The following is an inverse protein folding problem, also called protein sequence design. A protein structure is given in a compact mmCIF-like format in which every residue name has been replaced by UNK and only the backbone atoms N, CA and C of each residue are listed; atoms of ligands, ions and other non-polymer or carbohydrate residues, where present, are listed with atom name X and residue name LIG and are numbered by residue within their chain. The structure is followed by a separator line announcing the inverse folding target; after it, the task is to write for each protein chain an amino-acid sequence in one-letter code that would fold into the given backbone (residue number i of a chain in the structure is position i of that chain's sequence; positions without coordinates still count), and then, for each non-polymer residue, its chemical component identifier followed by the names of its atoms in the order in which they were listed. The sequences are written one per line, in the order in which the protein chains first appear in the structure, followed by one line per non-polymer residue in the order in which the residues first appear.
data_IF_447568425680
#
_entry.id   IF_447568425680
#
_cell.length_a   1.000
_cell.length_b   1.000
_cell.length_c   1.000
_cell.angle_alpha   90.00
_cell.angle_beta   90.00
_cell.angle_gamma   90.00
#
_symmetry.space_group_name_H-M   'P 1'
#
loop_
_entity.id
_entity.type
_entity.pdbx_description
1 polymer ?
#
# COMPACT_ATOMS: atom_id res chain seq x y z
N UNK A 1 7.85 -26.78 -21.26
CA UNK A 1 8.06 -26.00 -19.83
C UNK A 1 7.37 -25.70 -18.97
N UNK A 2 6.34 -26.75 -18.17
CA UNK A 2 5.19 -26.97 -17.11
C UNK A 2 5.90 -26.15 -16.39
N UNK A 3 5.50 -25.11 -15.38
CA UNK A 3 6.24 -23.73 -14.76
C UNK A 3 5.05 -24.54 -13.79
N UNK A 4 5.12 -25.29 -12.69
CA UNK A 4 4.41 -25.53 -11.80
C UNK A 4 4.86 -25.78 -10.65
N UNK A 5 6.29 -25.25 -9.43
CA UNK A 5 6.68 -25.41 -8.96
C UNK A 5 7.30 -24.28 -8.19
N UNK A 6 7.04 -22.81 -8.62
CA UNK A 6 7.22 -21.83 -7.60
C UNK A 6 6.74 -21.67 -6.58
N UNK A 7 7.36 -21.43 -5.53
CA UNK A 7 6.69 -21.28 -4.09
C UNK A 7 6.12 -20.40 -3.65
N UNK A 8 4.65 -20.55 -3.81
CA UNK A 8 3.59 -19.76 -3.43
C UNK A 8 3.21 -19.20 -1.98
N UNK A 9 2.90 -17.90 -2.22
CA UNK A 9 3.11 -17.37 -0.24
C UNK A 9 1.21 -17.23 -0.42
N UNK A 10 0.37 -17.36 0.88
CA UNK A 10 -0.75 -17.07 0.80
C UNK A 10 -0.63 -15.54 1.23
N UNK A 11 -1.82 -15.42 1.26
CA UNK A 11 -2.07 -13.55 1.00
C UNK A 11 -1.63 -13.10 2.60
N UNK A 12 -2.19 -14.14 3.48
CA UNK A 12 -2.02 -13.39 4.66
C UNK A 12 -0.88 -13.32 5.47
N UNK A 13 0.56 -13.69 4.77
CA UNK A 13 1.72 -13.71 4.79
C UNK A 13 1.90 -12.46 4.80
N UNK A 14 1.47 -11.07 3.51
CA UNK A 14 2.15 -10.38 4.08
C UNK A 14 1.37 -9.56 3.91
N UNK A 15 0.44 -9.66 4.46
CA UNK A 15 -0.44 -8.70 5.10
C UNK A 15 -0.18 -7.70 5.97
N UNK A 16 -0.57 -6.56 6.07
CA UNK A 16 0.13 -5.71 6.77
C UNK A 16 -1.29 -4.72 7.43
N UNK A 17 -0.98 -3.45 8.56
CA UNK A 17 -1.83 -3.24 8.59
C UNK A 17 -1.05 -1.43 9.11
N UNK A 18 -1.84 -0.02 8.89
CA UNK A 18 -1.40 0.93 9.57
C UNK A 18 -2.30 1.80 10.00
N UNK A 19 -2.62 1.82 11.32
CA UNK A 19 -3.27 3.00 12.12
C UNK A 19 -2.78 4.19 12.06
N UNK A 20 -3.32 5.04 11.54
CA UNK A 20 -3.07 6.81 11.80
C UNK A 20 -4.52 7.15 12.17
N UNK A 21 -4.77 8.27 13.35
CA UNK A 21 -5.26 9.32 13.16
C UNK A 21 -4.77 10.52 12.55
N UNK A 22 -6.01 10.99 11.97
CA UNK A 22 -5.71 12.23 10.90
C UNK A 22 -6.25 13.46 12.15
N UNK A 23 -4.39 14.25 11.78
CA UNK A 23 -4.00 15.30 12.64
C UNK A 23 -5.02 16.58 11.80
N UNK A 24 -4.78 17.91 12.29
CA UNK A 24 -4.82 19.00 11.14
C UNK A 24 -4.05 19.61 10.53
N UNK A 25 -3.20 18.69 10.48
CA UNK A 25 -1.78 19.13 9.29
C UNK A 25 -2.51 18.04 7.98
N UNK A 26 -3.15 16.97 8.40
CA UNK A 26 -3.77 15.81 7.21
C UNK A 26 -4.82 17.05 6.66
N UNK A 27 -5.19 17.45 7.11
CA UNK A 27 -6.58 17.96 6.81
C UNK A 27 -6.48 19.20 5.59
N UNK A 28 -7.28 19.25 4.72
CA UNK A 28 -7.36 20.76 3.51
C UNK A 28 -8.07 21.97 4.71
N UNK A 29 -8.30 22.60 3.59
CA UNK A 29 -9.07 24.36 4.30
C UNK A 29 -10.54 23.64 4.34
N UNK A 30 -11.17 22.77 3.80
CA UNK A 30 -12.38 22.53 3.87
C UNK A 30 -12.30 21.34 5.46
N UNK A 31 -11.48 20.76 5.92
CA UNK A 31 -11.22 20.43 7.35
C UNK A 31 -12.04 18.68 6.90
N UNK A 32 -11.37 18.49 6.20
CA UNK A 32 -11.07 16.86 5.25
C UNK A 32 -9.82 16.24 5.18
N UNK A 33 -9.97 15.36 5.37
CA UNK A 33 -8.21 14.67 4.90
C UNK A 33 -8.16 15.62 3.82
N UNK A 34 -6.81 15.82 3.33
CA UNK A 34 -5.94 16.03 2.04
C UNK A 34 -5.88 14.84 1.01
N UNK A 35 -6.33 14.20 0.17
CA UNK A 35 -6.68 13.11 -0.53
C UNK A 35 -4.97 12.77 -0.99
N UNK A 36 -4.13 13.37 -1.47
CA UNK A 36 -2.51 13.52 -1.58
C UNK A 36 -1.99 12.65 -0.28
N UNK A 37 -2.51 13.39 0.97
CA UNK A 37 -1.82 12.30 2.03
C UNK A 37 -2.18 11.25 2.15
N UNK A 38 -3.54 10.85 1.98
CA UNK A 38 -4.41 9.68 2.08
C UNK A 38 -3.56 8.53 0.91
N UNK A 39 -3.42 9.43 0.08
CA UNK A 39 -2.53 8.13 -1.19
C UNK A 39 -1.13 8.15 -0.99
N UNK A 40 -0.56 9.07 -0.38
CA UNK A 40 0.92 8.87 0.05
C UNK A 40 1.22 7.93 1.28
N UNK A 41 -0.02 7.69 2.10
CA UNK A 41 -0.50 6.40 3.36
C UNK A 41 -0.48 4.95 2.70
N UNK A 42 -1.39 5.14 1.38
CA UNK A 42 -1.68 3.81 0.64
C UNK A 42 -0.10 3.38 -0.06
N UNK A 43 0.41 4.07 -0.74
CA UNK A 43 1.97 3.71 -1.32
C UNK A 43 2.67 3.23 -0.18
N UNK A 44 2.81 4.23 0.70
CA UNK A 44 3.62 3.61 1.68
C UNK A 44 3.63 2.03 2.27
N UNK A 45 1.87 1.46 2.98
CA UNK A 45 1.74 0.34 3.09
C UNK A 45 1.96 -0.89 2.30
N UNK A 46 1.34 -0.24 0.84
CA UNK A 46 1.70 -1.01 -0.24
C UNK A 46 2.51 -1.75 -0.35
N UNK A 47 4.21 -0.50 -0.59
CA UNK A 47 5.14 -1.24 -0.59
C UNK A 47 5.72 -2.15 0.27
N UNK A 48 5.25 -2.00 1.47
CA UNK A 48 5.65 -2.86 2.66
C UNK A 48 5.49 -4.26 2.22
N UNK A 49 4.39 -4.49 2.66
CA UNK A 49 3.44 -5.82 1.68
C UNK A 49 4.09 -6.61 0.49
N UNK A 50 4.02 -5.53 -0.26
CA UNK A 50 5.20 -5.71 -2.06
C UNK A 50 6.08 -6.38 -1.50
N UNK A 51 7.12 -5.86 -0.67
CA UNK A 51 8.40 -6.61 -0.23
C UNK A 51 8.28 -7.48 0.57
N UNK A 52 7.61 -8.02 1.48
CA UNK A 52 7.29 -8.68 2.10
C UNK A 52 7.04 -9.97 1.19
N UNK A 53 6.24 -9.77 0.52
CA UNK A 53 5.57 -10.73 -0.62
C UNK A 53 6.71 -11.44 -1.69
N UNK A 54 7.63 -10.29 -2.25
CA UNK A 54 8.64 -10.66 -3.14
C UNK A 54 9.71 -10.74 -2.31
N UNK A 55 10.22 -10.75 -1.28
CA UNK A 55 11.14 -10.67 -0.51
C UNK A 55 12.67 -9.88 -0.74
N UNK A 56 12.21 -8.97 -1.86
CA UNK A 56 13.05 -8.28 -2.35
C UNK A 56 12.93 -6.77 -2.69
N UNK A 57 13.34 -5.39 -2.96
CA UNK A 57 13.39 -4.36 -3.11
C UNK A 57 12.28 -4.10 -4.44
N UNK A 58 11.46 -3.51 -4.24
CA UNK A 58 10.28 -2.92 -5.12
C UNK A 58 9.90 -1.83 -5.23
N UNK A 59 9.11 -1.70 -6.55
CA UNK A 59 8.77 0.02 -7.81
C UNK A 59 7.46 0.13 -7.55
N UNK A 60 6.94 1.43 -7.29
CA UNK A 60 5.44 1.35 -7.98
C UNK A 60 5.51 1.91 -9.60
N UNK A 61 4.57 0.63 -9.35
CA UNK A 61 4.76 1.02 -11.59
C UNK A 61 3.49 1.52 -11.98
N UNK A 62 2.64 1.48 -11.53
CA UNK A 62 1.22 2.44 -11.79
C UNK A 62 0.37 2.83 -10.31
N UNK A 63 -0.73 3.31 -10.28
CA UNK A 63 -1.55 3.53 -9.44
C UNK A 63 -3.09 3.26 -10.02
N UNK A 64 -3.80 2.05 -10.31
CA UNK A 64 -5.10 1.82 -11.38
C UNK A 64 -6.26 3.15 -11.15
N UNK A 65 -6.86 2.99 -9.61
CA UNK A 65 -7.88 3.57 -9.19
C UNK A 65 -7.76 3.74 -7.85
N UNK A 66 -8.58 5.16 -7.63
CA UNK A 66 -8.12 5.41 -6.14
C UNK A 66 -10.13 6.28 -5.82
N UNK A 67 -11.20 5.15 -5.44
CA UNK A 67 -12.15 6.03 -5.12
C UNK A 67 -12.44 6.99 -3.94
N UNK A 68 -13.21 8.36 -4.48
CA UNK A 68 -12.83 9.79 -3.75
C UNK A 68 -14.94 9.76 -3.30
#
# INVERSE_FOLDING_TARGET
MTNQDRPMKSMSESKCYKNRQVFPQDTNHHHTMFGGTLMANIDEIAAITAMKHAGAQVVTASTDSVDS
#
